data_IF_378015391175
#
_entry.id   IF_378015391175
#
_cell.length_a   1.000
_cell.length_b   1.000
_cell.length_c   1.000
_cell.angle_alpha   90.00
_cell.angle_beta   90.00
_cell.angle_gamma   90.00
#
_symmetry.space_group_name_H-M   'P 1'
#
loop_
_entity.id
_entity.type
_entity.pdbx_description
1 polymer ?
#
# COMPACT_ATOMS: atom_id res chain seq x y z
N UNK A 1 32.38 21.30 -34.33
CA UNK A 1 33.22 20.40 -33.07
C UNK A 1 33.24 21.29 -32.40
N UNK A 2 32.31 21.93 -31.28
CA UNK A 2 32.68 22.52 -30.00
C UNK A 2 31.44 22.35 -28.94
N UNK A 3 31.46 22.05 -27.93
CA UNK A 3 30.73 20.98 -27.20
C UNK A 3 29.34 21.95 -25.99
N UNK A 4 28.16 20.82 -26.43
CA UNK A 4 27.26 21.00 -25.42
C UNK A 4 27.76 21.74 -23.63
N UNK A 5 26.92 22.92 -23.26
CA UNK A 5 27.17 22.88 -21.38
C UNK A 5 26.18 22.03 -20.52
N UNK A 6 26.50 21.63 -19.66
CA UNK A 6 26.18 21.34 -18.45
C UNK A 6 25.50 22.19 -18.02
N UNK A 7 23.91 22.17 -17.22
CA UNK A 7 23.75 23.21 -16.57
C UNK A 7 22.59 22.17 -15.28
N UNK A 8 23.82 21.77 -14.61
CA UNK A 8 22.91 21.71 -13.20
C UNK A 8 22.13 22.78 -12.22
N UNK A 9 21.32 22.40 -11.83
CA UNK A 9 20.58 22.71 -10.88
C UNK A 9 20.65 22.74 -9.57
N UNK A 10 21.19 23.49 -8.42
CA UNK A 10 21.75 23.43 -7.15
C UNK A 10 20.33 22.87 -6.11
N UNK A 11 21.08 21.96 -5.00
CA UNK A 11 20.31 21.53 -3.80
C UNK A 11 21.40 22.20 -2.64
N UNK A 12 20.79 23.11 -2.13
CA UNK A 12 21.43 23.82 -0.75
C UNK A 12 20.43 22.86 0.61
N UNK A 13 21.09 22.08 0.63
CA UNK A 13 20.86 21.86 2.63
C UNK A 13 21.64 21.24 3.29
N UNK A 14 22.28 22.50 4.19
CA UNK A 14 23.68 22.27 5.25
C UNK A 14 23.41 21.24 6.63
N UNK A 15 23.90 20.53 6.15
CA UNK A 15 24.05 19.79 7.63
C UNK A 15 25.60 20.25 8.41
N UNK A 16 26.29 20.61 9.13
CA UNK A 16 27.52 20.77 9.85
C UNK A 16 28.05 19.73 10.55
N UNK A 17 28.99 19.66 10.70
CA UNK A 17 29.86 18.11 11.32
C UNK A 17 31.07 18.73 11.40
N UNK A 18 31.50 19.08 12.75
CA UNK A 18 32.73 19.55 13.34
C UNK A 18 33.20 18.74 14.26
N UNK A 19 34.13 17.75 13.55
CA UNK A 19 35.31 16.89 14.66
C UNK A 19 36.06 17.58 15.53
N UNK A 20 36.41 17.04 16.79
CA UNK A 20 37.47 17.55 17.65
C UNK A 20 38.47 15.99 18.21
N UNK A 21 39.26 16.50 17.88
CA UNK A 21 40.19 15.37 18.70
C UNK A 21 40.36 14.30 20.10
N UNK A 22 41.44 13.87 20.04
CA UNK A 22 42.41 13.41 21.07
C UNK A 22 41.72 11.98 22.25
N UNK A 23 42.17 11.45 22.87
CA UNK A 23 43.82 11.19 23.03
C UNK A 23 44.18 9.87 23.48
N UNK A 24 45.31 9.13 23.24
CA UNK A 24 45.39 7.73 23.65
C UNK A 24 45.61 7.39 24.74
N UNK A 25 45.36 6.03 25.36
CA UNK A 25 45.98 4.99 26.76
C UNK A 25 45.42 3.91 26.78
N UNK A 26 46.53 3.21 26.11
CA UNK A 26 46.39 1.47 25.90
C UNK A 26 46.79 1.09 27.76
N UNK A 27 46.09 -0.04 28.02
CA UNK A 27 46.74 -1.56 28.62
C UNK A 27 45.88 -2.25 29.73
N UNK A 28 45.90 -3.59 28.64
CA UNK A 28 45.71 -4.80 29.72
C UNK A 28 44.12 -4.67 30.82
N UNK A 29 43.78 -5.86 30.49
CA UNK A 29 43.61 -7.39 31.08
C UNK A 29 42.51 -7.51 32.47
N UNK A 30 41.92 -8.72 32.86
CA UNK A 30 41.68 -9.78 32.45
C UNK A 30 39.96 -10.19 33.33
N UNK A 31 39.63 -11.32 32.66
CA UNK A 31 39.29 -12.60 33.17
C UNK A 31 37.87 -12.44 34.38
N UNK A 32 36.61 -12.82 33.61
CA UNK A 32 36.08 -14.49 33.79
C UNK A 32 34.76 -14.03 34.99
N UNK A 33 33.53 -14.06 34.92
CA UNK A 33 32.34 -14.58 35.69
C UNK A 33 32.37 -16.16 36.50
N UNK A 34 31.56 -16.32 37.36
CA UNK A 34 30.17 -17.23 37.05
C UNK A 34 29.35 -16.53 37.67
N UNK A 35 28.01 -16.40 37.66
CA UNK A 35 26.75 -16.36 38.69
C UNK A 35 26.52 -18.17 39.39
N UNK A 36 25.17 -18.52 39.93
CA UNK A 36 24.63 -17.75 41.30
C UNK A 36 24.64 -18.98 42.13
N UNK A 37 23.73 -18.84 43.27
CA UNK A 37 22.92 -19.67 44.15
C UNK A 37 22.01 -19.66 44.99
N UNK A 38 20.97 -20.15 45.03
CA UNK A 38 19.72 -20.21 45.65
C UNK A 38 20.26 -21.24 47.07
N UNK A 39 19.70 -21.09 47.83
CA UNK A 39 18.52 -22.07 48.74
C UNK A 39 17.34 -22.08 49.33
N UNK A 40 16.52 -23.35 48.53
CA UNK A 40 15.44 -23.43 49.73
C UNK A 40 14.96 -23.98 51.54
N UNK A 41 13.72 -23.79 51.31
CA UNK A 41 13.51 -24.91 52.88
C UNK A 41 11.71 -24.16 53.45
N UNK A 42 11.18 -24.86 54.21
CA UNK A 42 9.61 -25.36 54.32
C UNK A 42 9.19 -24.55 55.50
N UNK A 43 8.25 -24.46 56.11
CA UNK A 43 7.29 -24.41 57.56
C UNK A 43 6.33 -23.36 57.51
N UNK A 44 4.76 -23.66 58.24
CA UNK A 44 4.43 -24.55 58.66
C UNK A 44 3.27 -23.77 59.88
N UNK A 45 1.87 -24.41 59.75
CA UNK A 45 1.38 -23.51 61.21
C UNK A 45 0.70 -22.45 61.01
N UNK A 46 -0.98 -22.05 61.36
CA UNK A 46 -1.74 -23.12 61.56
C UNK A 46 -3.37 -22.36 61.65
N UNK A 47 -4.82 -22.79 61.61
CA UNK A 47 -5.64 -22.78 62.08
C UNK A 47 -6.44 -21.28 63.13
N UNK A 48 -7.49 -20.79 61.88
CA UNK A 48 -8.60 -20.33 62.61
C UNK A 48 -9.59 -19.80 61.91
N UNK A 49 -11.02 -20.85 62.38
CA UNK A 49 -11.85 -20.98 61.52
C UNK A 49 -13.53 -20.36 62.06
N UNK A 50 -14.28 -19.66 60.98
CA UNK A 50 -15.25 -19.11 62.00
C UNK A 50 -16.14 -19.38 60.35
N UNK A 51 -17.70 -19.04 60.90
CA UNK A 51 -18.62 -20.36 59.64
C UNK A 51 -18.72 -19.43 58.45
N UNK A 52 -19.42 -20.16 57.40
CA UNK A 52 -19.70 -19.35 56.06
C UNK A 52 -20.97 -20.89 55.55
N UNK A 53 -22.30 -20.50 56.39
CA UNK A 53 -23.24 -20.69 55.87
C UNK A 53 -22.81 -21.47 54.10
N UNK A 54 -23.61 -22.92 54.29
CA UNK A 54 -23.81 -23.50 53.06
C UNK A 54 -25.01 -22.82 52.25
N UNK A 55 -24.94 -21.94 51.33
CA UNK A 55 -26.11 -21.72 50.37
C UNK A 55 -25.54 -22.37 49.13
N UNK A 56 -26.28 -23.39 48.68
CA UNK A 56 -26.61 -24.34 47.88
C UNK A 56 -26.00 -23.69 46.71
N UNK A 57 -25.21 -24.21 45.97
CA UNK A 57 -25.17 -24.03 44.09
C UNK A 57 -26.28 -23.95 43.79
N UNK A 58 -27.20 -23.00 43.24
CA UNK A 58 -28.40 -22.86 42.39
C UNK A 58 -27.45 -22.71 40.97
N UNK A 59 -27.78 -23.19 39.62
CA UNK A 59 -27.42 -22.74 38.87
C UNK A 59 -27.01 -21.71 38.39
N UNK A 60 -26.41 -20.44 38.19
CA UNK A 60 -26.82 -19.14 37.77
C UNK A 60 -27.03 -19.35 36.20
N UNK A 61 -28.37 -18.82 35.86
CA UNK A 61 -28.96 -18.73 34.53
C UNK A 61 -28.37 -17.13 33.97
N UNK A 62 -27.31 -17.37 33.35
CA UNK A 62 -27.09 -16.13 33.21
C UNK A 62 -25.78 -16.06 32.39
N UNK A 63 -24.97 -16.87 31.71
CA UNK A 63 -24.37 -17.12 30.94
C UNK A 63 -24.51 -16.78 29.59
N UNK A 64 -24.33 -15.48 29.29
CA UNK A 64 -24.57 -15.18 27.26
C UNK A 64 -23.24 -15.25 26.80
N UNK A 65 -23.41 -15.97 26.01
CA UNK A 65 -22.49 -16.43 25.07
C UNK A 65 -22.71 -16.00 23.45
N UNK A 66 -21.69 -15.52 22.66
CA UNK A 66 -21.58 -15.49 21.03
C UNK A 66 -20.45 -16.77 20.80
N UNK A 67 -21.37 -17.49 20.01
CA UNK A 67 -19.71 -18.70 18.64
C UNK A 67 -20.11 -17.79 17.04
N UNK A 68 -19.07 -17.99 17.21
CA UNK A 68 -18.59 -17.33 15.77
C UNK A 68 -18.49 -15.64 15.12
N UNK A 69 -18.70 -15.03 15.66
CA UNK A 69 -18.06 -13.69 15.66
C UNK A 69 -16.63 -13.19 16.49
N UNK A 70 -15.52 -12.39 15.33
CA UNK A 70 -14.57 -12.46 15.60
C UNK A 70 -14.62 -11.27 16.24
N UNK A 71 -13.59 -10.31 17.46
CA UNK A 71 -13.69 -9.53 18.42
C UNK A 71 -14.07 -8.46 17.71
N UNK A 72 -14.52 -8.01 16.19
CA UNK A 72 -14.77 -7.14 15.56
C UNK A 72 -15.35 -7.44 14.11
N UNK A 73 -16.59 -6.71 13.46
CA UNK A 73 -17.24 -7.39 12.74
C UNK A 73 -16.98 -5.86 11.74
N UNK A 74 -16.51 -6.60 9.95
CA UNK A 74 -16.31 -5.24 9.28
C UNK A 74 -17.31 -5.48 8.11
N UNK A 75 -18.03 -4.77 7.46
CA UNK A 75 -19.03 -4.42 6.43
C UNK A 75 -19.19 -3.55 5.78
N UNK A 76 -19.60 -3.75 4.43
CA UNK A 76 -19.61 -2.10 3.80
C UNK A 76 -21.37 -1.95 3.54
N UNK A 77 -21.26 -0.60 3.57
CA UNK A 77 -22.89 0.02 3.29
C UNK A 77 -23.55 -0.88 2.12
N UNK A 78 -25.15 -1.23 2.66
CA UNK A 78 -25.56 -1.54 2.49
C UNK A 78 -25.73 -3.05 2.46
N UNK A 79 -24.58 -4.09 2.87
CA UNK A 79 -24.42 -4.96 3.65
C UNK A 79 -25.39 -5.62 4.64
N UNK A 80 -26.18 -6.81 4.61
CA UNK A 80 -26.90 -7.08 6.24
C UNK A 80 -26.02 -8.67 6.36
N UNK A 81 -25.54 -8.71 7.97
CA UNK A 81 -25.21 -9.42 8.25
C UNK A 81 -26.18 -9.86 9.58
N UNK A 82 -26.55 -11.30 10.37
CA UNK A 82 -27.33 -12.05 11.47
C UNK A 82 -26.27 -12.36 12.40
N UNK A 83 -26.46 -11.57 13.63
CA UNK A 83 -26.13 -11.70 14.86
C UNK A 83 -26.53 -12.88 15.51
N UNK A 84 -26.20 -14.50 15.92
CA UNK A 84 -26.65 -15.18 16.35
C UNK A 84 -26.13 -15.22 18.14
N UNK A 85 -26.77 -14.86 18.77
CA UNK A 85 -26.59 -14.84 20.25
C UNK A 85 -27.06 -16.35 20.96
N UNK A 86 -26.47 -16.70 22.09
CA UNK A 86 -26.87 -18.33 22.60
C UNK A 86 -27.07 -17.60 24.66
N UNK A 87 -28.28 -18.18 25.16
CA UNK A 87 -28.28 -17.66 26.07
C UNK A 87 -28.46 -18.99 26.79
N UNK A 88 -27.78 -20.12 27.77
CA UNK A 88 -27.32 -21.31 28.37
C UNK A 88 -27.19 -22.47 27.53
N UNK A 89 -26.49 -21.90 26.32
CA UNK A 89 -25.89 -23.01 25.06
C UNK A 89 -27.03 -23.06 24.06
N UNK A 90 -28.06 -22.53 24.14
CA UNK A 90 -29.39 -22.30 22.83
C UNK A 90 -29.31 -20.78 22.04
N UNK A 91 -29.73 -21.11 21.15
CA UNK A 91 -30.05 -19.78 20.05
C UNK A 91 -31.04 -18.71 20.83
N UNK A 92 -30.84 -17.83 21.20
CA UNK A 92 -31.91 -16.73 21.91
C UNK A 92 -33.38 -16.90 21.33
N UNK A 93 -34.25 -17.26 22.72
CA UNK A 93 -35.39 -17.28 21.92
C UNK A 93 -36.18 -15.91 21.60
N UNK A 94 -37.23 -15.64 20.52
CA UNK A 94 -37.30 -14.27 20.25
C UNK A 94 -37.72 -13.45 20.92
N UNK A 95 -37.42 -11.98 21.72
CA UNK A 95 -37.97 -11.41 22.97
C UNK A 95 -37.08 -11.73 24.15
N UNK A 96 -36.33 -12.65 23.66
CA UNK A 96 -35.53 -12.70 24.85
C UNK A 96 -34.08 -11.78 24.87
N UNK A 97 -34.23 -11.27 24.06
CA UNK A 97 -33.18 -10.04 23.88
C UNK A 97 -33.43 -9.11 23.32
N UNK A 98 -32.76 -7.65 23.49
CA UNK A 98 -33.27 -6.37 23.33
C UNK A 98 -31.87 -5.99 22.60
N UNK A 99 -31.81 -5.42 21.30
CA UNK A 99 -30.78 -5.23 20.25
C UNK A 99 -30.62 -3.57 20.38
N UNK A 100 -29.67 -3.33 20.47
CA UNK A 100 -29.00 -1.58 19.89
C UNK A 100 -27.88 -1.43 19.16
N UNK A 101 -27.64 -0.50 18.39
CA UNK A 101 -26.75 0.27 18.02
C UNK A 101 -26.63 1.89 18.59
N UNK A 102 -24.90 2.06 18.97
CA UNK A 102 -24.64 2.80 19.25
C UNK A 102 -24.55 4.41 17.96
N UNK A 103 -24.99 3.68 16.88
CA UNK A 103 -25.04 4.74 15.84
C UNK A 103 -26.11 3.96 14.94
N UNK A 104 -26.94 4.81 15.11
CA UNK A 104 -28.23 4.46 13.66
C UNK A 104 -27.67 4.54 12.53
N UNK A 105 -26.91 6.20 12.64
CA UNK A 105 -26.32 6.11 10.78
C UNK A 105 -25.39 5.40 10.27
N UNK A 106 -24.86 4.54 11.03
CA UNK A 106 -24.09 3.44 10.34
C UNK A 106 -24.36 1.83 10.32
N UNK A 107 -25.14 1.64 11.65
CA UNK A 107 -25.75 0.28 11.17
C UNK A 107 -27.39 0.24 11.83
N UNK A 108 -28.04 0.26 11.21
CA UNK A 108 -29.71 -0.56 11.81
C UNK A 108 -29.70 -2.15 12.33
N UNK A 109 -30.12 -2.38 13.34
CA UNK A 109 -29.97 -3.78 13.99
C UNK A 109 -31.81 -4.07 14.28
N UNK A 110 -32.11 -5.17 13.91
CA UNK A 110 -34.00 -6.03 14.23
C UNK A 110 -33.68 -6.29 15.32
N UNK A 111 -34.78 -6.71 16.24
CA UNK A 111 -35.16 -7.37 17.26
C UNK A 111 -34.77 -8.91 17.34
N UNK A 112 -34.48 -9.59 15.41
CA UNK A 112 -34.06 -10.55 15.41
C UNK A 112 -32.39 -10.88 14.95
N UNK A 113 -31.79 -9.68 15.78
CA UNK A 113 -30.17 -9.83 15.81
C UNK A 113 -29.50 -9.62 14.00
N UNK A 114 -30.17 -9.11 13.15
CA UNK A 114 -30.19 -8.68 11.97
C UNK A 114 -29.74 -7.39 11.98
N UNK A 115 -28.22 -7.34 11.73
CA UNK A 115 -27.83 -5.82 11.13
C UNK A 115 -27.48 -5.60 10.10
N UNK A 116 -27.77 -4.06 9.63
CA UNK A 116 -27.86 -3.59 7.64
C UNK A 116 -26.78 -2.54 8.13
N UNK A 117 -25.89 -2.17 7.62
CA UNK A 117 -25.00 -1.42 7.57
C UNK A 117 -25.84 -0.08 6.64
N UNK A 118 -26.00 1.16 7.22
CA UNK A 118 -26.77 2.01 6.93
C UNK A 118 -25.77 3.33 5.99
N UNK A 119 -24.14 3.56 6.57
CA UNK A 119 -23.81 4.20 6.21
C UNK A 119 -22.12 4.27 7.00
N UNK A 120 -20.91 4.87 5.89
CA UNK A 120 -19.42 4.67 6.61
C UNK A 120 -19.24 5.15 7.72
N UNK A 121 -18.67 3.82 8.65
CA UNK A 121 -18.29 4.86 9.88
C UNK A 121 -17.86 3.66 11.26
N UNK A 122 -18.33 3.69 12.73
CA UNK A 122 -18.09 2.68 13.37
C UNK A 122 -19.13 2.91 14.26
N UNK A 123 -19.85 1.65 14.65
CA UNK A 123 -20.94 1.44 15.60
C UNK A 123 -20.51 0.42 16.52
N UNK A 124 -21.51 0.09 17.86
CA UNK A 124 -21.16 -1.17 18.45
C UNK A 124 -22.74 -1.59 18.34
N UNK A 125 -23.17 -2.87 18.33
CA UNK A 125 -24.35 -3.42 18.33
C UNK A 125 -24.29 -4.40 19.35
N UNK A 126 -25.31 -4.20 20.53
CA UNK A 126 -25.82 -4.43 21.98
C UNK A 126 -26.83 -5.92 21.61
N UNK A 127 -26.21 -6.65 22.23
CA UNK A 127 -27.44 -7.87 22.64
C UNK A 127 -27.69 -7.81 24.24
N UNK A 128 -28.55 -6.97 24.83
CA UNK A 128 -28.75 -7.70 25.92
C UNK A 128 -30.01 -8.17 26.50
N UNK A 129 -29.57 -9.21 27.30
CA UNK A 129 -31.37 -9.81 28.29
C UNK A 129 -32.20 -8.85 28.55
N UNK A 130 -33.37 -8.86 27.72
CA UNK A 130 -34.52 -8.48 28.52
C UNK A 130 -34.88 -8.58 29.58
N UNK A 131 -34.63 -9.41 30.45
CA UNK A 131 -34.83 -9.94 31.86
C UNK A 131 -33.82 -9.33 32.58
N UNK A 132 -32.85 -8.83 32.50
CA UNK A 132 -31.25 -8.03 32.52
C UNK A 132 -30.43 -7.82 32.39
N UNK A 133 -30.87 -6.34 31.79
CA UNK A 133 -30.11 -5.14 30.47
C UNK A 133 -28.30 -5.40 31.25
N UNK A 134 -28.24 -5.56 32.46
CA UNK A 134 -26.72 -5.96 32.84
C UNK A 134 -25.94 -6.89 32.55
N UNK A 135 -26.46 -7.71 32.09
CA UNK A 135 -26.18 -9.27 31.24
C UNK A 135 -26.17 -8.50 29.55
N UNK A 136 -25.01 -8.13 28.84
CA UNK A 136 -24.88 -8.06 27.26
C UNK A 136 -23.99 -8.52 26.52
N UNK A 137 -24.10 -8.62 25.50
CA UNK A 137 -22.19 -8.59 24.48
C UNK A 137 -22.53 -7.35 23.57
N UNK A 138 -21.45 -6.81 23.52
CA UNK A 138 -21.06 -5.87 22.56
C UNK A 138 -20.50 -6.55 21.34
N UNK A 139 -20.97 -5.68 19.78
CA UNK A 139 -20.17 -6.64 19.13
C UNK A 139 -19.81 -5.39 17.78
N UNK A 140 -17.89 -4.82 18.03
CA UNK A 140 -17.92 -3.33 17.42
C UNK A 140 -18.54 -4.03 15.73
N UNK A 141 -18.70 -3.06 15.08
CA UNK A 141 -19.45 -3.13 13.77
C UNK A 141 -18.69 -1.88 13.18
N UNK A 142 -17.43 -2.32 12.11
CA UNK A 142 -16.47 -1.02 11.64
C UNK A 142 -17.73 -1.41 9.66
N UNK A 143 -18.47 -0.40 9.18
CA UNK A 143 -18.72 0.06 7.74
C UNK A 143 -18.39 0.74 7.26
N UNK A 144 -17.38 0.42 5.97
CA UNK A 144 -16.87 0.80 5.09
C UNK A 144 -17.83 1.57 4.18
N UNK A 145 -17.91 3.00 3.36
CA UNK A 145 -18.50 2.86 2.58
C UNK A 145 -18.45 2.16 1.08
N UNK A 146 -20.37 2.25 0.63
CA UNK A 146 -20.09 1.40 -0.52
C UNK A 146 -19.31 2.76 -1.73
N UNK A 147 -18.48 2.43 -2.52
CA UNK A 147 -17.99 3.40 -3.68
C UNK A 147 -17.17 4.06 -3.58
N UNK A 148 -16.21 3.81 -1.98
CA UNK A 148 -14.61 4.22 -2.20
C UNK A 148 -14.73 3.28 -3.98
N UNK A 149 -13.66 3.99 -4.68
CA UNK A 149 -13.05 3.43 -5.28
C UNK A 149 -12.39 2.22 -4.71
N UNK A 150 -12.59 0.70 -4.62
CA UNK A 150 -11.08 -0.02 -4.12
C UNK A 150 -10.07 0.26 -4.83
N UNK A 151 -8.83 0.52 -3.82
CA UNK A 151 -7.69 0.78 -4.60
C UNK A 151 -8.30 -0.65 -5.81
N UNK A 152 -7.56 -0.03 -6.78
CA UNK A 152 -7.68 -1.01 -8.00
C UNK A 152 -6.40 -1.61 -8.11
N UNK A 153 -6.16 -2.81 -7.57
CA UNK A 153 -5.03 -3.63 -7.38
C UNK A 153 -4.22 -2.65 -8.66
N UNK A 154 -3.15 -2.11 -8.50
CA UNK A 154 -2.10 -1.32 -9.52
C UNK A 154 -2.10 -1.78 -10.81
N UNK A 155 -2.85 -1.20 -11.52
CA UNK A 155 -3.01 -2.14 -13.08
C UNK A 155 -1.74 -2.78 -13.52
N UNK A 156 -2.31 -3.94 -13.69
CA UNK A 156 -1.06 -4.88 -13.96
C UNK A 156 0.08 -4.06 -14.71
N UNK A 157 1.35 -4.19 -15.04
CA UNK A 157 2.36 -2.91 -16.35
C UNK A 157 1.51 -3.08 -17.13
N UNK A 158 0.76 -4.50 -17.52
CA UNK A 158 0.37 -4.39 -19.15
C UNK A 158 -0.91 -2.91 -19.19
N UNK A 159 -1.65 -3.14 -18.46
CA UNK A 159 -2.44 -2.16 -18.35
C UNK A 159 -1.99 -0.59 -18.15
N UNK A 160 -1.83 -0.39 -17.58
CA UNK A 160 -0.49 0.85 -17.40
C UNK A 160 0.32 1.10 -18.33
N UNK A 161 1.01 0.15 -18.82
CA UNK A 161 1.53 0.15 -20.27
C UNK A 161 0.55 0.81 -21.52
N UNK A 162 -0.68 0.10 -21.53
CA UNK A 162 -1.79 0.27 -22.46
C UNK A 162 -2.22 1.47 -22.28
N UNK A 163 -2.19 2.38 -21.14
CA UNK A 163 -2.39 4.02 -20.65
C UNK A 163 -1.94 4.70 -21.02
N UNK A 164 -0.80 4.49 -20.55
CA UNK A 164 0.31 5.48 -21.19
C UNK A 164 0.42 5.40 -22.66
N UNK A 165 0.56 4.32 -23.52
CA UNK A 165 0.46 4.46 -24.78
C UNK A 165 -0.67 5.32 -25.23
N UNK A 166 -1.96 4.98 -24.89
CA UNK A 166 -3.26 5.80 -25.32
C UNK A 166 -2.88 7.21 -24.94
N UNK A 167 -2.65 7.60 -23.79
CA UNK A 167 -2.41 8.98 -23.57
C UNK A 167 -1.06 9.89 -23.99
N UNK A 168 -0.16 8.74 -24.90
CA UNK A 168 1.28 9.52 -25.39
C UNK A 168 0.89 9.45 -27.17
N UNK A 169 -0.52 8.46 -27.60
CA UNK A 169 -0.83 8.65 -28.81
C UNK A 169 -2.17 9.26 -29.08
N UNK A 170 -2.73 9.61 -27.73
CA UNK A 170 -3.12 10.90 -28.02
C UNK A 170 -2.56 11.99 -28.06
N UNK A 171 -1.63 12.66 -27.25
CA UNK A 171 -0.41 13.49 -27.68
C UNK A 171 0.00 14.12 -28.94
N UNK A 172 0.42 12.66 -29.27
CA UNK A 172 1.07 12.30 -31.25
C UNK A 172 -0.17 12.94 -32.25
N UNK A 173 -1.21 12.88 -31.33
CA UNK A 173 -2.41 13.29 -32.86
C UNK A 173 -2.44 14.96 -33.19
N UNK A 174 -2.03 15.40 -32.16
CA UNK A 174 -1.84 17.25 -31.92
C UNK A 174 -0.34 17.60 -32.19
N UNK A 175 -0.65 18.92 -33.19
CA UNK A 175 0.90 19.71 -32.75
C UNK A 175 1.22 20.32 -31.87
N UNK A 176 2.07 20.01 -31.39
CA UNK A 176 2.71 20.53 -30.11
C UNK A 176 3.73 21.11 -29.93
N UNK A 177 4.35 22.85 -28.53
CA UNK A 177 5.28 22.98 -28.50
C UNK A 177 5.94 22.51 -27.32
N UNK A 178 7.13 22.11 -27.49
CA UNK A 178 7.56 21.01 -26.69
C UNK A 178 9.06 21.85 -26.08
N UNK A 179 9.00 22.97 -25.07
CA UNK A 179 9.56 24.18 -24.96
C UNK A 179 9.45 25.36 -25.84
N UNK A 180 10.75 25.34 -26.51
CA UNK A 180 10.81 26.49 -27.55
C UNK A 180 10.46 25.80 -29.09
N UNK A 181 10.33 24.38 -29.25
CA UNK A 181 10.55 23.93 -30.43
C UNK A 181 9.22 23.41 -31.11
N UNK A 182 8.17 23.93 -32.08
CA UNK A 182 7.02 23.39 -32.42
C UNK A 182 7.06 22.31 -32.98
N UNK A 183 6.26 21.76 -33.20
CA UNK A 183 6.64 19.78 -33.79
C UNK A 183 5.14 19.53 -34.12
N UNK A 184 5.47 19.03 -35.52
CA UNK A 184 3.86 18.49 -36.05
C UNK A 184 3.22 17.21 -35.08
N UNK A 185 1.80 17.23 -35.70
CA UNK A 185 1.17 16.09 -34.95
C UNK A 185 1.96 14.82 -36.08
N UNK A 186 2.22 13.86 -35.69
CA UNK A 186 2.68 12.46 -35.61
C UNK A 186 2.73 11.49 -35.37
N UNK A 187 2.57 10.07 -36.54
CA UNK A 187 1.55 8.62 -36.56
C UNK A 187 1.61 8.46 -35.23
N UNK A 188 1.03 7.43 -34.96
CA UNK A 188 0.54 6.49 -33.52
C UNK A 188 1.46 5.21 -33.62
N UNK A 189 2.15 5.25 -32.19
CA UNK A 189 2.89 4.65 -31.79
C UNK A 189 2.20 3.08 -31.71
N UNK A 190 2.97 1.96 -31.71
CA UNK A 190 2.31 0.64 -31.00
C UNK A 190 3.13 0.00 -30.14
N UNK A 191 2.59 -0.66 -29.05
CA UNK A 191 3.24 -1.25 -28.04
C UNK A 191 4.25 -2.69 -29.17
N UNK A 192 5.48 -2.51 -28.37
CA UNK A 192 6.21 -3.41 -28.79
C UNK A 192 7.08 -4.59 -27.38
N UNK A 193 6.84 -5.68 -27.04
CA UNK A 193 6.95 -6.96 -26.26
C UNK A 193 8.82 -6.60 -26.07
N UNK A 194 9.42 -6.45 -26.36
CA UNK A 194 11.10 -6.51 -26.40
C UNK A 194 10.91 -4.60 -25.53
N UNK A 195 10.47 -3.98 -26.11
CA UNK A 195 10.78 -2.33 -25.53
C UNK A 195 10.17 -2.66 -24.47
N UNK A 196 9.09 -3.18 -24.04
CA UNK A 196 8.25 -3.30 -22.51
C UNK A 196 9.25 -4.19 -21.70
N UNK A 197 9.69 -5.09 -22.30
CA UNK A 197 10.72 -5.81 -21.54
C UNK A 197 11.95 -5.27 -20.93
N UNK A 198 12.37 -4.30 -21.90
CA UNK A 198 13.53 -3.25 -21.69
C UNK A 198 13.13 -2.38 -20.53
N UNK A 199 12.00 -1.69 -20.83
CA UNK A 199 11.53 -0.33 -19.71
C UNK A 199 11.25 -0.99 -18.76
N UNK A 200 10.17 -2.35 -18.19
CA UNK A 200 10.13 -2.78 -17.08
C UNK A 200 10.98 -3.39 -16.31
N UNK A 201 12.19 -3.53 -17.03
CA UNK A 201 13.51 -4.15 -16.51
C UNK A 201 14.30 -3.19 -15.80
N UNK A 202 14.31 -1.98 -16.37
CA UNK A 202 15.28 -0.71 -15.88
C UNK A 202 14.31 -0.25 -14.76
N UNK A 203 12.62 0.11 -15.09
CA UNK A 203 11.52 0.66 -14.03
C UNK A 203 12.16 -0.18 -12.28
N UNK A 204 12.10 -1.49 -12.41
CA UNK A 204 11.65 -2.47 -11.38
C UNK A 204 13.71 -1.99 -10.87
N UNK A 205 14.57 -2.17 -11.45
CA UNK A 205 16.11 -2.08 -11.31
C UNK A 205 16.35 -0.74 -10.41
N UNK A 206 15.65 0.05 -10.82
CA UNK A 206 15.88 1.63 -10.63
C UNK A 206 14.95 1.74 -9.35
N UNK A 207 13.75 1.15 -9.22
CA UNK A 207 12.71 1.47 -7.53
C UNK A 207 13.29 -0.30 -6.86
N UNK A 208 14.23 -1.19 -7.03
CA UNK A 208 14.92 -2.54 -6.06
C UNK A 208 16.05 -1.43 -5.51
N UNK A 209 17.40 -0.85 -6.46
CA UNK A 209 18.27 -0.08 -5.90
C UNK A 209 18.24 0.99 -5.43
N UNK A 210 16.89 1.69 -5.81
CA UNK A 210 16.67 2.80 -4.77
C UNK A 210 17.90 4.52 -5.99
N UNK A 211 17.70 4.31 -7.25
CA UNK A 211 18.24 5.16 -8.13
C UNK A 211 17.72 5.75 -8.92
N UNK A 212 17.71 7.21 -9.69
CA UNK A 212 17.13 7.14 -10.76
C UNK A 212 18.40 7.56 -12.10
N UNK A 213 18.22 7.38 -13.09
CA UNK A 213 19.15 7.42 -14.06
C UNK A 213 18.62 6.85 -15.22
N UNK A 214 19.29 7.37 -16.55
CA UNK A 214 19.07 6.49 -17.97
C UNK A 214 20.00 5.42 -17.82
N UNK A 215 21.39 5.55 -17.09
CA UNK A 215 22.59 4.30 -17.02
C UNK A 215 22.05 3.62 -15.84
N UNK A 216 21.90 2.16 -16.00
CA UNK A 216 21.71 1.23 -15.08
C UNK A 216 23.62 1.37 -13.94
N UNK A 217 22.79 1.18 -12.39
CA UNK A 217 24.49 0.87 -12.37
C UNK A 217 25.34 0.05 -12.35
N UNK A 218 24.69 -0.88 -12.94
CA UNK A 218 26.07 -2.06 -13.67
C UNK A 218 26.61 -1.27 -14.89
N UNK A 219 26.27 -0.03 -15.28
CA UNK A 219 26.85 0.60 -16.72
C UNK A 219 26.61 0.47 -18.05
N UNK A 220 25.22 -0.54 -17.78
CA UNK A 220 24.55 -0.87 -19.10
C UNK A 220 24.04 0.67 -19.51
N UNK A 221 23.96 1.20 -20.70
CA UNK A 221 23.10 2.11 -21.09
C UNK A 221 21.57 1.78 -21.66
N UNK A 222 20.86 2.91 -22.13
CA UNK A 222 19.31 2.40 -22.14
C UNK A 222 19.56 1.57 -23.81
N UNK A 223 20.02 1.70 -24.40
CA UNK A 223 20.39 1.37 -26.22
C UNK A 223 20.87 -0.20 -25.79
N UNK A 224 21.72 -0.46 -24.78
CA UNK A 224 22.22 -1.70 -24.24
C UNK A 224 21.42 -3.05 -24.30
N UNK A 225 20.16 -1.78 -22.93
CA UNK A 225 18.75 -2.37 -22.24
C UNK A 225 18.21 -2.95 -23.84
N UNK A 226 17.57 -2.12 -24.64
CA UNK A 226 16.49 -2.55 -25.15
C UNK A 226 17.04 -3.50 -26.42
N UNK A 227 18.90 -3.88 -26.39
CA UNK A 227 19.32 -4.51 -27.27
C UNK A 227 19.14 -5.98 -26.99
N UNK A 228 19.89 -5.88 -25.37
CA UNK A 228 19.56 -7.02 -24.69
C UNK A 228 18.57 -7.70 -24.42
N UNK A 229 17.32 -6.56 -24.41
CA UNK A 229 15.62 -7.41 -24.27
C UNK A 229 15.48 -8.41 -25.71
N UNK A 230 16.52 -8.10 -26.86
CA UNK A 230 16.18 -8.50 -28.10
C UNK A 230 15.47 -7.87 -28.96
N UNK A 231 15.65 -6.46 -28.76
CA UNK A 231 14.51 -5.64 -29.80
C UNK A 231 16.12 -4.81 -30.49
N UNK A 232 15.85 -5.55 -32.16
CA UNK A 232 16.71 -5.04 -33.68
C UNK A 232 16.48 -3.74 -33.91
N UNK A 233 16.77 -2.53 -33.87
CA UNK A 233 16.51 -0.78 -34.36
C UNK A 233 17.20 -0.61 -35.14
N UNK A 234 17.02 0.88 -36.11
CA UNK A 234 17.35 1.69 -36.43
C UNK A 234 17.41 3.26 -35.80
N UNK A 235 16.88 3.06 -35.08
CA UNK A 235 16.84 4.57 -34.08
C UNK A 235 15.68 3.98 -32.52
N UNK A 236 16.48 4.69 -31.50
CA UNK A 236 16.09 4.19 -29.78
C UNK A 236 16.06 5.44 -29.09
N UNK A 237 14.81 5.61 -28.38
CA UNK A 237 15.36 6.66 -27.41
C UNK A 237 14.41 6.50 -26.29
N UNK A 238 15.03 6.81 -24.94
CA UNK A 238 14.23 6.65 -23.59
C UNK A 238 13.73 7.71 -22.76
N UNK A 239 12.89 8.20 -21.98
CA UNK A 239 12.11 8.87 -21.06
C UNK A 239 12.20 7.76 -19.90
N UNK A 240 12.89 8.52 -18.67
CA UNK A 240 12.25 8.17 -17.37
C UNK A 240 11.90 9.19 -16.67
N UNK A 241 10.87 8.58 -15.63
CA UNK A 241 10.64 9.74 -14.31
C UNK A 241 10.51 8.58 -12.70
N UNK A 242 10.23 9.75 -11.80
CA UNK A 242 9.72 8.99 -11.02
C UNK A 242 9.32 9.58 -10.31
N UNK A 243 8.18 9.28 -8.94
CA UNK A 243 7.07 10.06 -8.02
C UNK A 243 6.00 10.42 -8.57
N UNK A 244 5.44 9.95 -9.83
CA UNK A 244 4.08 9.71 -10.09
C UNK A 244 3.68 8.78 -10.17
N UNK A 245 2.25 9.40 -9.99
CA UNK A 245 1.62 7.84 -9.14
C UNK A 245 0.55 7.24 -9.96
N UNK A 246 0.47 7.80 -11.38
CA UNK A 246 -0.37 7.50 -12.43
C UNK A 246 0.04 7.56 -13.98
N UNK A 247 -0.49 6.54 -14.85
CA UNK A 247 -0.53 7.18 -15.97
C UNK A 247 -0.53 8.88 -16.61
N UNK A 248 -1.65 9.40 -16.47
CA UNK A 248 -1.94 10.69 -16.34
C UNK A 248 -0.60 11.59 -16.31
N UNK A 249 -0.74 11.44 -14.44
CA UNK A 249 0.60 12.29 -14.29
C UNK A 249 1.92 12.19 -14.72
N UNK A 250 2.47 10.58 -15.04
CA UNK A 250 3.53 10.71 -15.80
C UNK A 250 3.87 11.06 -16.92
N UNK A 251 2.83 10.91 -17.96
CA UNK A 251 2.12 11.58 -19.19
C UNK A 251 2.34 12.72 -19.04
N UNK A 252 1.79 13.80 -18.30
CA UNK A 252 1.82 15.03 -18.07
C UNK A 252 3.18 15.75 -17.71
N UNK A 253 3.61 15.29 -17.12
CA UNK A 253 5.33 15.31 -16.54
C UNK A 253 6.03 15.05 -18.02
N UNK A 254 6.27 14.61 -18.66
CA UNK A 254 7.02 14.31 -19.73
C UNK A 254 6.47 15.40 -20.94
N UNK A 255 5.07 15.49 -21.29
CA UNK A 255 4.87 16.22 -22.39
C UNK A 255 5.09 17.48 -21.53
N UNK A 256 5.31 18.73 -19.86
CA UNK A 256 6.17 19.59 -19.84
C UNK A 256 7.48 19.66 -19.84
N UNK A 257 8.14 18.61 -19.96
CA UNK A 257 9.64 18.33 -19.92
C UNK A 257 9.78 18.44 -21.62
N UNK A 258 10.66 19.81 -21.67
CA UNK A 258 10.89 20.29 -23.49
C UNK A 258 11.37 18.40 -23.97
N UNK A 259 12.88 17.80 -23.23
CA UNK A 259 13.36 17.07 -23.84
C UNK A 259 12.60 15.47 -23.81
N UNK A 260 11.65 15.41 -22.77
CA UNK A 260 10.82 14.06 -22.70
C UNK A 260 9.75 14.39 -24.12
N UNK A 261 8.99 15.68 -24.13
CA UNK A 261 8.21 16.16 -24.75
C UNK A 261 8.60 15.77 -26.60
N UNK A 262 9.96 16.44 -26.74
CA UNK A 262 10.46 15.99 -28.28
C UNK A 262 10.96 14.71 -28.62
N UNK A 263 10.70 13.49 -27.78
CA UNK A 263 10.65 12.17 -27.72
C UNK A 263 9.57 11.59 -27.82
N UNK A 264 8.69 11.90 -27.34
CA UNK A 264 6.76 11.78 -27.39
C UNK A 264 6.68 12.06 -29.14
N UNK A 265 7.58 13.02 -29.15
CA UNK A 265 7.17 13.71 -30.43
C UNK A 265 7.85 13.31 -32.04
N UNK A 266 8.53 12.53 -31.39
CA UNK A 266 9.69 12.09 -32.33
C UNK A 266 9.43 11.16 -33.74
N UNK A 267 9.06 11.54 -34.99
CA UNK A 267 8.17 10.95 -36.12
C UNK A 267 8.96 9.29 -36.49
N UNK A 268 10.46 9.65 -36.13
CA UNK A 268 10.99 8.29 -36.28
C UNK A 268 11.07 6.97 -35.55
N UNK A 269 10.57 7.12 -34.52
CA UNK A 269 9.87 6.48 -33.80
C UNK A 269 8.56 5.69 -34.07
N UNK A 270 8.26 4.09 -33.99
CA UNK A 270 7.02 3.45 -34.77
C UNK A 270 6.64 2.76 -33.14
N UNK A 271 7.36 2.23 -32.09
CA UNK A 271 7.02 1.63 -31.72
C UNK A 271 7.61 2.04 -29.89
N UNK A 272 7.05 1.95 -29.38
CA UNK A 272 6.54 1.83 -27.50
C UNK A 272 6.52 0.75 -26.85
N UNK A 273 7.34 0.38 -25.85
CA UNK A 273 7.60 -0.13 -24.52
C UNK A 273 7.45 0.77 -23.21
N UNK A 274 6.70 0.30 -22.11
CA UNK A 274 6.37 1.11 -21.44
C UNK A 274 6.76 0.21 -20.08
N UNK A 275 7.21 0.69 -18.65
CA UNK A 275 7.68 -0.54 -17.64
C UNK A 275 7.60 0.83 -16.20
N UNK A 276 6.99 0.25 -15.31
CA UNK A 276 6.48 0.92 -13.99
C UNK A 276 6.51 -0.16 -13.25
N UNK A 277 7.43 0.29 -12.12
CA UNK A 277 7.88 -0.27 -10.71
C UNK A 277 7.27 0.88 -9.62
N UNK A 278 6.64 0.17 -8.46
CA UNK A 278 6.21 0.50 -6.98
C UNK A 278 8.11 0.44 -6.02
N UNK A 279 7.80 1.32 -4.99
CA UNK A 279 8.98 0.78 -4.23
C UNK A 279 10.17 2.27 -3.98
N UNK A 280 11.62 1.94 -3.88
CA UNK A 280 12.61 2.85 -3.34
C UNK A 280 11.67 4.54 -3.21
N UNK A 281 12.94 5.28 -3.10
CA UNK A 281 12.47 6.74 -2.26
C UNK A 281 11.71 7.63 -3.10
N UNK A 282 11.37 7.33 -4.07
CA UNK A 282 10.92 8.35 -5.11
C UNK A 282 8.99 7.21 -5.01
N UNK A 283 8.79 6.16 -4.47
CA UNK A 283 7.68 5.71 -4.41
C UNK A 283 7.55 4.99 -5.50
N UNK A 284 7.16 5.16 -6.95
CA UNK A 284 7.27 4.80 -8.49
C UNK A 284 8.12 5.17 -9.18
N UNK A 285 8.19 4.41 -10.37
CA UNK A 285 9.27 4.65 -11.60
C UNK A 285 8.70 3.87 -12.89
N UNK A 286 8.52 4.82 -13.28
CA UNK A 286 8.02 4.79 -14.51
C UNK A 286 9.23 5.13 -16.13
N UNK A 287 9.31 4.13 -17.12
CA UNK A 287 10.47 3.98 -18.16
C UNK A 287 9.69 3.84 -19.78
N UNK A 288 9.78 4.96 -20.49
CA UNK A 288 9.52 4.71 -21.52
C UNK A 288 10.64 4.47 -22.95
N UNK A 289 10.66 2.86 -23.18
CA UNK A 289 11.59 3.11 -24.39
C UNK A 289 10.71 3.15 -25.70
N UNK A 290 11.34 3.85 -26.67
CA UNK A 290 10.71 4.15 -27.76
C UNK A 290 11.91 3.43 -28.95
N UNK A 291 11.23 2.84 -30.40
CA UNK A 291 11.85 2.36 -31.27
C UNK A 291 11.47 2.36 -32.52
N UNK A 292 12.21 2.17 -33.56
CA UNK A 292 11.96 2.15 -34.82
C UNK A 292 12.54 0.55 -35.18
N UNK A 293 12.25 -0.37 -35.52
CA UNK A 293 12.69 -1.59 -35.81
C UNK A 293 13.47 -1.39 -37.13
N UNK A 294 14.54 -2.66 -37.20
CA UNK A 294 15.97 -2.54 -38.04
C UNK A 294 14.96 -3.22 -39.22
#
# INVERSE_FOLDING_TARGET
MTPCLNAGMPSTHLWRSAAFLGLALSLAACSTLPTPRTPSSQAGASQANLPQVSSQLTPSPSKVQALGLGSSSTMVVSQTQTFTVYVGGKPAAPGQLTWTTTNAGVVSVTQGGTVTATGAGSATVRAALTASPSAFLDFPVTVNAAGAPTPTPPPTTSAYAQRVLQLTNAARSTARTCGSVSLPAVPALSLSAQLTASAQGHASDMAALNYFSHTSQDGRTFDQRVSNAGYLWGSVGENIAAGQPTPEAVVAGWLASPGHCTNLMNARFTQIGVGYAQGGSYGSYWVQDFGRPR
#
